data_IF_651643131959
#
_entry.id   IF_651643131959
#
_cell.length_a   1.000
_cell.length_b   1.000
_cell.length_c   1.000
_cell.angle_alpha   90.00
_cell.angle_beta   90.00
_cell.angle_gamma   90.00
#
_symmetry.space_group_name_H-M   'P 1'
#
loop_
_entity.id
_entity.type
_entity.pdbx_description
1 polymer ?
#
# COMPACT_ATOMS: atom_id res chain seq x y z
N UNK A 1 14.18 9.91 -9.07
CA UNK A 1 13.40 9.64 -8.18
C UNK A 1 13.25 11.13 -7.05
N UNK A 2 11.60 11.49 -6.72
CA UNK A 2 11.36 12.53 -5.75
C UNK A 2 12.11 11.88 -4.14
N UNK A 3 12.93 12.56 -3.73
CA UNK A 3 13.50 12.54 -2.27
C UNK A 3 12.08 13.01 -1.21
N UNK A 4 11.86 12.43 -0.22
CA UNK A 4 11.11 12.57 0.41
C UNK A 4 11.05 13.92 1.25
N UNK A 5 12.49 14.26 1.37
CA UNK A 5 12.35 15.53 2.38
C UNK A 5 11.87 16.91 1.08
N UNK A 6 11.97 16.94 0.04
CA UNK A 6 11.67 17.70 -0.86
C UNK A 6 10.14 17.79 -1.10
N UNK A 7 9.19 16.55 -1.34
CA UNK A 7 7.76 16.55 -1.17
C UNK A 7 7.71 17.29 0.22
N UNK A 8 8.05 16.77 1.22
CA UNK A 8 7.48 17.37 2.39
C UNK A 8 7.99 19.06 2.85
N UNK A 9 9.20 19.64 1.98
CA UNK A 9 9.61 20.67 1.76
C UNK A 9 8.29 21.56 0.75
N UNK A 10 7.48 20.99 -0.60
CA UNK A 10 6.51 21.49 -0.59
C UNK A 10 5.50 21.70 -0.06
N UNK A 11 5.14 20.78 0.65
CA UNK A 11 3.99 20.33 1.88
C UNK A 11 3.65 21.65 2.13
N UNK A 12 4.42 22.01 3.28
CA UNK A 12 5.02 22.91 3.95
C UNK A 12 4.76 24.07 3.26
N UNK A 13 5.62 24.61 1.97
CA UNK A 13 5.54 25.87 1.82
C UNK A 13 3.77 25.61 1.20
N UNK A 14 3.39 24.95 1.22
CA UNK A 14 1.52 24.95 0.53
C UNK A 14 1.29 25.81 2.12
N UNK A 15 0.77 24.75 2.64
CA UNK A 15 0.23 24.84 4.10
C UNK A 15 0.68 26.58 4.79
N UNK A 16 1.78 27.01 4.18
CA UNK A 16 2.11 28.15 4.25
C UNK A 16 1.02 29.35 4.12
N UNK A 17 0.18 29.08 2.93
CA UNK A 17 -0.80 30.01 2.09
C UNK A 17 -2.09 29.73 2.88
N UNK A 18 -2.49 31.31 2.78
CA UNK A 18 -4.32 31.19 3.51
C UNK A 18 -4.64 30.58 2.93
N UNK A 19 -5.11 30.78 1.41
CA UNK A 19 -6.21 30.09 0.56
C UNK A 19 -5.43 28.55 0.10
N UNK A 20 -4.55 28.33 0.83
CA UNK A 20 -4.27 27.00 0.79
C UNK A 20 -4.73 25.48 1.46
N UNK A 21 -5.54 24.44 1.29
CA UNK A 21 -5.26 23.57 1.68
C UNK A 21 -4.59 22.65 1.18
N UNK A 22 -4.44 21.32 2.11
CA UNK A 22 -2.84 20.45 1.79
C UNK A 22 -3.62 19.21 2.41
N UNK A 23 -3.79 17.61 1.44
CA UNK A 23 -4.73 17.29 1.79
C UNK A 23 -3.51 15.75 0.98
N UNK A 24 -3.28 14.85 1.94
CA UNK A 24 -2.49 13.35 1.32
C UNK A 24 -3.96 12.05 0.31
N UNK A 25 -3.72 11.83 -0.71
CA UNK A 25 -4.43 10.84 -0.87
C UNK A 25 -3.18 9.67 -1.29
N UNK A 26 -3.42 8.63 -0.51
CA UNK A 26 -2.92 7.20 -1.06
C UNK A 26 -3.38 6.26 -2.21
N UNK A 27 -2.79 5.92 -2.80
CA UNK A 27 -3.20 4.80 -3.97
C UNK A 27 -2.70 3.55 -2.85
N UNK A 28 -3.91 2.86 -2.76
CA UNK A 28 -3.56 1.79 -1.90
C UNK A 28 -3.65 0.48 -2.94
N UNK A 29 -2.52 -0.39 -2.90
CA UNK A 29 -2.38 -1.15 -4.11
C UNK A 29 -1.90 -2.43 -2.92
N UNK A 30 -1.72 -3.96 -3.36
CA UNK A 30 -1.26 -4.82 -2.56
C UNK A 30 -0.23 -5.05 -1.79
N UNK A 31 0.98 -3.96 -2.48
CA UNK A 31 2.08 -4.09 -1.48
C UNK A 31 1.95 -3.33 -0.05
N UNK A 32 1.03 -2.24 -0.10
CA UNK A 32 0.90 -1.10 0.75
C UNK A 32 -0.08 -0.89 1.57
N UNK A 33 -1.36 -2.09 1.29
CA UNK A 33 -2.42 -2.16 1.87
C UNK A 33 -2.07 -1.93 3.56
N UNK A 34 -1.17 -3.29 3.68
CA UNK A 34 -0.62 -3.61 5.19
C UNK A 34 -0.03 -2.59 6.18
N UNK A 35 -0.01 -1.38 5.69
CA UNK A 35 1.09 -0.05 5.92
C UNK A 35 0.63 1.31 6.08
N UNK A 36 -1.37 1.03 5.44
CA UNK A 36 -1.81 2.83 5.96
C UNK A 36 -1.26 3.38 7.81
N UNK A 37 -1.69 2.24 8.26
CA UNK A 37 -1.12 2.83 10.23
C UNK A 37 -0.13 3.81 10.18
N UNK A 38 1.01 3.08 9.50
CA UNK A 38 2.40 3.79 9.32
C UNK A 38 2.32 5.19 8.47
N UNK A 39 1.39 5.28 7.34
CA UNK A 39 1.20 6.62 6.27
C UNK A 39 0.95 7.27 7.08
N UNK A 40 -0.51 6.79 7.74
CA UNK A 40 -1.18 8.05 8.48
C UNK A 40 -0.76 8.26 10.06
N UNK A 41 0.29 7.49 10.58
CA UNK A 41 0.60 8.39 11.38
C UNK A 41 2.23 9.33 11.23
N UNK A 42 2.52 9.04 10.30
CA UNK A 42 3.40 10.08 9.70
C UNK A 42 3.04 10.72 8.69
N UNK A 43 1.46 10.67 8.27
CA UNK A 43 1.05 12.64 7.75
C UNK A 43 0.70 13.61 8.59
N UNK A 44 1.63 14.55 8.54
CA UNK A 44 1.14 15.84 8.94
C UNK A 44 -0.40 16.88 8.47
N UNK A 45 -0.90 16.12 7.25
CA UNK A 45 -2.14 16.86 6.91
C UNK A 45 -3.47 15.39 7.13
N UNK A 46 -4.40 15.63 6.90
CA UNK A 46 -5.73 15.14 5.94
C UNK A 46 -5.12 13.93 5.15
N UNK A 47 -5.72 12.97 5.43
CA UNK A 47 -5.43 11.94 4.55
C UNK A 47 -6.53 10.83 4.33
N UNK A 48 -6.77 10.79 2.75
CA UNK A 48 -7.90 10.08 2.48
C UNK A 48 -7.44 8.76 1.96
N UNK A 49 -8.46 7.37 2.20
CA UNK A 49 -8.01 6.41 1.73
C UNK A 49 -8.92 5.37 1.01
N UNK A 50 -9.50 6.46 0.31
CA UNK A 50 -10.51 5.95 -0.67
C UNK A 50 -10.02 5.76 -2.20
N UNK A 51 -8.86 5.69 -2.55
CA UNK A 51 -8.26 5.28 -3.95
C UNK A 51 -7.56 3.66 -4.02
N UNK A 52 -8.25 2.79 -3.68
CA UNK A 52 -7.95 1.41 -3.57
C UNK A 52 -7.58 0.93 -4.98
N UNK A 53 -6.41 0.33 -5.62
CA UNK A 53 -6.77 -0.71 -6.63
C UNK A 53 -7.34 -1.92 -6.87
N UNK A 54 -8.06 -2.04 -7.02
CA UNK A 54 -8.74 -3.70 -7.32
C UNK A 54 -9.89 -3.67 -9.10
N UNK A 55 -9.55 -4.82 -8.91
CA UNK A 55 -10.09 -5.49 -10.40
C UNK A 55 -9.15 -5.88 -10.94
N UNK A 56 -9.74 -6.97 -12.17
CA UNK A 56 -9.29 -8.48 -12.69
C UNK A 56 -7.91 -7.89 -13.68
N UNK A 57 -8.07 -6.43 -13.61
CA UNK A 57 -6.97 -6.12 -14.75
C UNK A 57 -5.94 -5.55 -14.37
N UNK A 58 -5.90 -4.92 -13.08
CA UNK A 58 -4.80 -4.18 -12.61
C UNK A 58 -3.89 -5.47 -11.39
N UNK A 59 -2.93 -5.51 -12.09
CA UNK A 59 -1.87 -6.06 -11.54
C UNK A 59 -1.27 -6.04 -9.87
N UNK A 60 -1.52 -4.82 -9.69
CA UNK A 60 -1.34 -4.21 -8.16
C UNK A 60 -2.49 -4.68 -7.50
N UNK A 61 -3.70 -5.04 -7.89
CA UNK A 61 -4.97 -4.67 -7.29
C UNK A 61 -4.72 -5.85 -5.50
N UNK A 62 -5.79 -5.27 -4.63
CA UNK A 62 -5.58 -5.65 -3.77
C UNK A 62 -6.13 -7.51 -3.43
N UNK A 63 -6.50 -8.14 -4.84
CA UNK A 63 -7.14 -9.07 -4.81
C UNK A 63 -5.75 -10.19 -4.85
N UNK A 64 -4.42 -9.78 -5.14
CA UNK A 64 -3.38 -10.28 -5.34
C UNK A 64 -2.93 -10.56 -4.30
N UNK A 65 -3.21 -10.02 -2.62
CA UNK A 65 -2.96 -9.97 -1.36
C UNK A 65 -3.00 -11.47 -1.09
N UNK A 66 -2.47 -12.83 -0.63
CA UNK A 66 -2.78 -13.99 -0.10
C UNK A 66 -3.26 -14.00 1.19
N UNK A 67 -4.02 -14.95 1.04
CA UNK A 67 -5.07 -15.09 2.80
C UNK A 67 -4.34 -14.96 3.62
N UNK A 68 -2.86 -15.49 4.02
CA UNK A 68 -2.19 -15.90 4.94
C UNK A 68 -1.50 -13.76 5.49
N UNK A 69 -1.14 -13.52 4.40
CA UNK A 69 -0.89 -12.06 4.40
C UNK A 69 -1.74 -11.49 4.80
N UNK A 70 -3.41 -11.52 4.22
CA UNK A 70 -4.63 -10.66 4.37
C UNK A 70 -4.86 -10.90 6.11
N UNK A 71 -4.94 -12.07 6.31
CA UNK A 71 -4.90 -12.03 8.10
C UNK A 71 -3.88 -11.63 8.88
N UNK A 72 -2.14 -11.16 8.35
CA UNK A 72 -1.83 -10.35 8.91
C UNK A 72 -2.18 -8.68 9.07
N UNK A 73 -2.56 -8.73 8.04
CA UNK A 73 -2.63 -7.24 7.74
C UNK A 73 -4.20 -6.78 8.41
N UNK A 74 -5.11 -7.52 8.46
CA UNK A 74 -6.77 -7.73 9.42
C UNK A 74 -6.26 -7.47 10.91
N UNK A 75 -5.21 -8.30 11.48
CA UNK A 75 -4.89 -8.16 12.79
C UNK A 75 -4.17 -6.99 13.18
N UNK A 76 -3.05 -6.13 12.35
CA UNK A 76 -2.69 -4.95 12.65
C UNK A 76 -3.82 -4.41 12.61
N UNK A 77 -4.87 -3.95 11.86
CA UNK A 77 -6.13 -2.88 11.76
C UNK A 77 -7.02 -3.04 13.44
N UNK A 78 -7.37 -4.12 13.26
CA UNK A 78 -7.87 -4.40 14.71
C UNK A 78 -7.45 -4.13 16.20
N UNK A 79 -5.98 -4.45 15.80
CA UNK A 79 -5.22 -3.69 17.15
C UNK A 79 -4.81 -2.17 17.58
N UNK A 80 -4.93 -1.74 15.97
CA UNK A 80 -5.16 -0.64 16.16
C UNK A 80 -6.28 0.18 15.49
N UNK A 81 -7.13 -0.37 15.69
CA UNK A 81 -8.81 0.27 14.88
C UNK A 81 -8.61 1.80 14.80
N UNK A 82 -8.70 1.87 13.48
CA UNK A 82 -9.17 3.51 13.02
C UNK A 82 -10.33 3.79 12.38
N UNK A 83 -11.41 4.69 12.72
CA UNK A 83 -12.08 4.50 11.26
C UNK A 83 -11.69 4.81 10.09
N UNK A 84 -10.90 5.75 9.87
CA UNK A 84 -10.28 5.88 8.63
C UNK A 84 -10.04 4.66 7.70
N UNK A 85 -9.51 3.80 8.61
CA UNK A 85 -9.14 2.47 7.58
C UNK A 85 -10.64 0.98 7.76
N UNK A 86 -11.33 1.79 8.02
CA UNK A 86 -12.69 0.73 7.56
C UNK A 86 -13.32 0.60 6.21
N UNK A 87 -13.18 1.12 5.50
CA UNK A 87 -13.35 0.43 3.69
C UNK A 87 -12.26 -0.13 3.57
N UNK A 88 -10.85 -0.07 3.87
CA UNK A 88 -9.46 -1.13 3.93
C UNK A 88 -9.94 -2.53 4.59
N UNK A 89 -10.34 -2.53 5.25
CA UNK A 89 -10.95 -3.81 6.63
C UNK A 89 -12.26 -4.45 6.14
N UNK A 90 -13.01 -3.63 5.25
CA UNK A 90 -14.20 -4.11 4.83
C UNK A 90 -13.74 -5.63 3.28
N UNK A 91 -12.66 -4.31 2.41
CA UNK A 91 -12.03 -4.59 1.22
C UNK A 91 -11.29 -6.29 1.83
N UNK A 92 -10.12 -6.11 2.68
CA UNK A 92 -9.60 -7.09 2.88
C UNK A 92 -10.29 -8.28 3.54
N UNK A 93 -11.32 -8.20 4.23
CA UNK A 93 -12.30 -9.09 4.73
C UNK A 93 -13.37 -9.75 3.75
N UNK A 94 -13.50 -9.04 2.35
CA UNK A 94 -14.71 -9.50 1.76
C UNK A 94 -14.27 -10.25 0.16
N UNK A 95 -12.54 -9.67 0.03
CA UNK A 95 -12.44 -9.34 -1.31
C UNK A 95 -11.90 -11.05 -1.77
N UNK A 96 -12.32 -11.54 -3.24
CA UNK A 96 -11.51 -12.70 -3.18
C UNK A 96 -10.65 -12.84 -3.65
N UNK A 97 -9.29 -13.71 -3.42
CA UNK A 97 -8.04 -13.70 -3.82
C UNK A 97 -7.77 -14.40 -4.92
N UNK A 98 -6.79 -13.79 -6.08
CA UNK A 98 -6.56 -13.97 -7.19
C UNK A 98 -5.10 -14.35 -7.31
N UNK A 99 -4.66 -15.83 -7.14
CA UNK A 99 -3.55 -16.26 -7.14
C UNK A 99 -2.86 -16.06 -8.98
N UNK A 100 -3.53 -15.84 -10.01
CA UNK A 100 -2.96 -15.53 -10.97
C UNK A 100 -2.52 -13.86 -11.29
N UNK A 101 -3.82 -13.36 -10.03
CA UNK A 101 -3.36 -12.10 -10.58
C UNK A 101 -1.78 -11.57 -9.11
N UNK A 102 -1.52 -12.43 -8.18
CA UNK A 102 -0.42 -12.23 -7.53
C UNK A 102 0.81 -13.06 -8.16
N UNK A 103 0.89 -14.06 -8.79
CA UNK A 103 1.54 -14.39 -10.30
C UNK A 103 2.07 -13.59 -11.00
N UNK A 104 1.44 -12.86 -11.69
CA UNK A 104 2.08 -11.78 -12.43
C UNK A 104 2.06 -10.68 -11.59
N UNK A 105 1.95 -10.24 -10.55
CA UNK A 105 2.26 -8.86 -10.02
C UNK A 105 3.89 -9.26 -9.33
N UNK A 106 4.07 -10.52 -9.08
CA UNK A 106 5.70 -10.57 -8.57
C UNK A 106 6.22 -10.98 -9.24
N UNK A 107 5.92 -11.22 -10.66
CA UNK A 107 6.46 -11.66 -11.70
C UNK A 107 7.24 -10.09 -12.04
N UNK A 108 6.27 -9.20 -12.66
CA UNK A 108 6.65 -7.95 -12.78
C UNK A 108 7.75 -7.13 -11.84
N UNK A 109 7.18 -7.01 -10.46
CA UNK A 109 8.40 -7.45 -9.36
C UNK A 109 9.77 -7.79 -9.54
N UNK A 110 9.88 -9.09 -9.71
CA UNK A 110 11.47 -9.70 -10.04
C UNK A 110 11.95 -9.31 -11.01
N UNK A 111 11.38 -8.97 -12.64
CA UNK A 111 11.44 -7.86 -13.60
C UNK A 111 12.00 -6.79 -12.98
N UNK A 112 11.25 -5.97 -12.26
CA UNK A 112 12.15 -4.43 -11.80
C UNK A 112 12.95 -4.21 -10.93
N UNK A 113 13.18 -5.71 -9.49
CA UNK A 113 14.05 -6.04 -8.99
C UNK A 113 15.43 -5.95 -9.34
N UNK A 114 15.40 -6.49 -10.69
CA UNK A 114 16.69 -7.17 -11.88
C UNK A 114 17.46 -5.93 -12.03
N UNK A 115 16.49 -4.57 -12.50
CA UNK A 115 16.63 -3.44 -13.15
C UNK A 115 17.56 -2.37 -12.10
N UNK A 116 16.70 -2.61 -11.09
CA UNK A 116 16.98 -1.66 -10.24
C UNK A 116 18.07 -2.08 -8.89
N UNK A 117 18.41 -3.35 -8.99
CA UNK A 117 18.98 -4.08 -7.71
C UNK A 117 18.27 -3.72 -6.37
N UNK A 118 17.34 -4.04 -6.45
CA UNK A 118 16.22 -4.18 -5.36
C UNK A 118 15.92 -5.56 -5.10
N UNK A 119 15.51 -5.62 -3.97
CA UNK A 119 14.46 -6.67 -3.73
C UNK A 119 13.41 -6.35 -2.95
N UNK A 120 12.21 -7.06 -3.62
CA UNK A 120 10.69 -6.69 -2.47
C UNK A 120 10.96 -7.27 -1.24
N UNK A 121 11.12 -8.31 -1.63
CA UNK A 121 11.74 -9.19 0.34
C UNK A 121 12.29 -8.42 1.34
N UNK A 122 13.17 -7.63 1.30
CA UNK A 122 13.73 -5.87 1.94
C UNK A 122 12.87 -5.07 2.46
N UNK A 123 11.64 -4.88 1.54
CA UNK A 123 10.84 -3.81 1.85
C UNK A 123 9.93 -4.59 2.51
N UNK A 124 9.07 -5.85 2.11
CA UNK A 124 8.04 -6.41 2.43
C UNK A 124 8.06 -8.13 2.91
N UNK A 125 8.95 -7.84 3.87
CA UNK A 125 9.69 -9.54 4.62
C UNK A 125 8.31 -10.45 4.24
N UNK A 126 6.58 -10.25 4.49
CA UNK A 126 6.03 -10.85 4.83
C UNK A 126 5.75 -11.42 3.36
N UNK A 127 6.07 -11.28 2.55
CA UNK A 127 6.14 -11.57 0.72
C UNK A 127 7.12 -12.93 0.43
N UNK A 128 8.08 -12.91 1.65
CA UNK A 128 8.94 -13.52 1.13
C UNK A 128 8.57 -15.31 0.41
N UNK A 129 7.73 -15.88 1.16
CA UNK A 129 7.29 -17.52 0.76
C UNK A 129 6.68 -17.56 -0.59
N UNK A 130 5.91 -16.28 -1.06
CA UNK A 130 5.71 -16.74 -2.55
C UNK A 130 6.28 -15.80 -3.38
N UNK A 131 7.79 -14.92 -3.10
CA UNK A 131 8.24 -14.49 -4.10
C UNK A 131 9.35 -15.22 -4.23
N UNK A 132 10.22 -16.21 -3.17
CA UNK A 132 10.91 -16.78 -3.99
C UNK A 132 10.42 -18.34 -4.66
N UNK A 133 9.25 -18.97 -4.62
CA UNK A 133 8.79 -19.78 -5.05
C UNK A 133 8.55 -19.63 -6.18
N UNK A 134 8.58 -18.20 -7.09
CA UNK A 134 8.76 -18.32 -8.76
C UNK A 134 9.91 -18.17 -9.19
#
# INVERSE_FOLDING_TARGET
>A
PSKWERIMGNVQRFKSFDNCEVNYHATINALNVGYMLDIIDNADCPFGLDNLVYGDNEIYSIVSVPPEIREQYLAKYYLDYRKETDAIITYLENIEYDETQMTCMLQDIKDRDKYRGTCLIDLFPEWRNYYEKL
#
